data_IF_314394219646
#
_entry.id   IF_314394219646
#
_cell.length_a   1.000
_cell.length_b   1.000
_cell.length_c   1.000
_cell.angle_alpha   90.00
_cell.angle_beta   90.00
_cell.angle_gamma   90.00
#
_symmetry.space_group_name_H-M   'P 1'
#
loop_
_entity.id
_entity.type
_entity.pdbx_description
1 polymer ?
#
# COMPACT_ATOMS: atom_id res chain seq x y z
N UNK A 1 2.27 4.60 -17.23
CA UNK A 1 2.53 4.19 -15.99
C UNK A 1 1.21 4.46 -15.51
N UNK A 2 0.76 3.35 -14.83
CA UNK A 2 -0.60 2.94 -14.30
C UNK A 2 -0.54 3.02 -13.09
N UNK A 3 -0.93 3.63 -12.23
CA UNK A 3 -1.16 3.67 -10.37
C UNK A 3 -2.96 3.49 -10.69
N UNK A 4 -3.42 2.11 -10.26
CA UNK A 4 -4.46 1.80 -10.00
C UNK A 4 -5.02 2.25 -8.95
N UNK A 5 -5.70 3.30 -8.68
CA UNK A 5 -6.21 3.80 -7.25
C UNK A 5 -7.93 2.75 -7.80
N UNK A 6 -8.47 1.92 -6.89
CA UNK A 6 -9.56 0.97 -7.61
C UNK A 6 -8.93 -0.64 -8.52
N UNK A 7 -9.01 -1.68 -7.63
CA UNK A 7 -8.93 -2.62 -7.70
C UNK A 7 -8.79 -3.68 -9.10
N UNK A 8 -7.57 -3.82 -10.11
CA UNK A 8 -7.92 -4.47 -11.10
C UNK A 8 -8.44 -6.06 -10.92
N UNK A 9 -8.95 -6.68 -11.45
CA UNK A 9 -9.08 -8.36 -11.48
C UNK A 9 -7.92 -9.17 -10.49
N UNK A 10 -6.85 -8.93 -10.76
CA UNK A 10 -5.90 -9.40 -9.72
C UNK A 10 -5.79 -8.98 -8.25
N UNK A 11 -5.91 -7.50 -8.38
CA UNK A 11 -6.19 -6.94 -6.68
C UNK A 11 -7.12 -7.52 -6.18
N UNK A 12 -8.43 -7.32 -6.81
CA UNK A 12 -9.60 -8.13 -6.20
C UNK A 12 -9.75 -9.51 -5.67
N UNK A 13 -8.67 -10.31 -6.07
CA UNK A 13 -8.10 -11.70 -6.11
C UNK A 13 -7.45 -11.77 -5.11
N UNK A 14 -6.50 -10.75 -5.14
CA UNK A 14 -5.63 -10.48 -3.94
C UNK A 14 -6.19 -10.06 -2.54
N UNK A 15 -6.95 -9.15 -2.41
CA UNK A 15 -7.96 -8.78 -1.39
C UNK A 15 -8.67 -10.14 -0.92
N UNK A 16 -9.26 -10.77 -1.92
CA UNK A 16 -9.45 -11.95 -1.34
C UNK A 16 -9.44 -13.07 -0.54
N UNK A 17 -8.32 -13.28 -1.44
CA UNK A 17 -7.48 -14.41 -1.09
C UNK A 17 -6.59 -14.39 0.31
N UNK A 18 -5.91 -12.69 0.82
CA UNK A 18 -4.95 -12.68 1.52
C UNK A 18 -5.82 -11.85 2.80
N UNK A 19 -7.16 -11.17 2.82
CA UNK A 19 -7.61 -9.78 3.39
C UNK A 19 -9.17 -10.87 3.74
N UNK A 20 -10.04 -11.35 3.15
CA UNK A 20 -11.17 -12.12 3.47
C UNK A 20 -11.90 -10.56 2.80
N UNK A 21 -11.71 -9.89 1.89
CA UNK A 21 -12.58 -8.45 1.42
C UNK A 21 -13.91 -9.58 0.62
N UNK A 22 -14.83 -10.13 1.08
CA UNK A 22 -16.18 -10.58 0.51
C UNK A 22 -16.73 -9.65 -0.88
N UNK A 23 -16.84 -8.69 -0.54
CA UNK A 23 -17.61 -7.18 -1.60
C UNK A 23 -17.27 -6.64 -2.02
N UNK A 24 -16.94 -5.92 -3.31
CA UNK A 24 -16.51 -4.63 -2.97
C UNK A 24 -17.89 -3.80 -4.34
N UNK A 25 -18.16 -3.01 -3.49
CA UNK A 25 -19.29 -1.89 -4.38
C UNK A 25 -18.97 -1.52 -5.22
N UNK A 26 -17.93 -0.77 -4.97
CA UNK A 26 -17.77 0.20 -5.89
C UNK A 26 -15.88 0.37 -6.63
N UNK A 27 -15.49 -0.06 -7.90
CA UNK A 27 -14.04 0.19 -8.37
C UNK A 27 -14.08 1.51 -9.18
N UNK A 28 -13.18 2.40 -8.49
CA UNK A 28 -12.94 3.53 -9.58
C UNK A 28 -11.92 3.61 -10.12
N UNK A 29 -11.52 3.02 -11.25
CA UNK A 29 -10.07 3.53 -11.87
C UNK A 29 -9.53 4.90 -12.14
N UNK A 30 -8.41 5.28 -11.60
CA UNK A 30 -7.92 5.87 -12.03
C UNK A 30 -6.36 6.21 -12.46
N UNK A 31 -6.27 6.65 -13.58
CA UNK A 31 -5.17 6.86 -14.48
C UNK A 31 -3.79 8.05 -14.43
N UNK A 32 -2.80 7.85 -13.76
CA UNK A 32 -2.40 9.07 -13.86
C UNK A 32 -0.25 8.18 -12.98
N UNK A 33 0.34 9.20 -12.76
CA UNK A 33 1.47 8.92 -11.67
C UNK A 33 0.88 8.92 -10.74
N UNK A 34 1.43 8.11 -9.43
CA UNK A 34 0.97 7.38 -8.17
C UNK A 34 0.70 9.25 -7.65
N UNK A 35 1.84 9.98 -7.20
CA UNK A 35 2.04 11.15 -6.57
C UNK A 35 1.09 12.20 -7.25
N UNK A 36 0.68 12.07 -8.39
CA UNK A 36 -0.39 13.18 -9.44
C UNK A 36 -1.85 12.32 -8.60
N UNK A 37 -2.07 11.27 -8.57
CA UNK A 37 -3.34 10.79 -8.08
C UNK A 37 -4.05 11.04 -6.72
N UNK A 38 -2.63 10.50 -5.68
CA UNK A 38 -2.52 10.74 -4.41
C UNK A 38 -3.01 12.25 -3.89
N UNK A 39 -2.05 13.18 -4.52
CA UNK A 39 -2.75 14.37 -4.46
C UNK A 39 -3.81 15.13 -4.71
N UNK A 40 -5.15 14.34 -5.17
CA UNK A 40 -5.90 14.65 -5.99
C UNK A 40 -7.39 14.50 -5.07
N UNK A 41 -6.81 12.96 -4.37
CA UNK A 41 -7.58 12.15 -3.80
C UNK A 41 -9.01 12.55 -2.89
N UNK A 42 -8.78 13.67 -1.96
CA UNK A 42 -9.20 14.32 -1.36
C UNK A 42 -9.80 15.36 -2.11
N UNK A 43 -9.68 16.17 -3.24
CA UNK A 43 -10.38 16.95 -4.14
C UNK A 43 -11.35 16.33 -5.31
N UNK A 44 -10.90 15.92 -5.42
CA UNK A 44 -11.76 14.95 -6.47
C UNK A 44 -12.89 14.10 -6.05
N UNK A 45 -12.15 13.37 -4.87
CA UNK A 45 -13.27 12.52 -4.59
C UNK A 45 -14.13 12.10 -3.11
N UNK A 46 -13.81 13.48 -2.25
CA UNK A 46 -13.72 14.04 -1.09
C UNK A 46 -13.51 12.71 -0.39
N UNK A 47 -12.23 12.23 -0.13
CA UNK A 47 -11.48 11.15 0.36
C UNK A 47 -10.82 11.79 1.55
N UNK A 48 -11.60 11.24 2.86
CA UNK A 48 -10.77 12.05 3.66
C UNK A 48 -9.78 11.32 4.91
N UNK A 49 -9.84 9.83 4.65
CA UNK A 49 -9.31 8.72 4.56
C UNK A 49 -9.22 7.45 4.10
N UNK A 50 -8.44 6.82 4.21
CA UNK A 50 -8.26 5.76 3.09
C UNK A 50 -8.43 4.79 4.36
N UNK A 51 -8.90 3.39 4.30
CA UNK A 51 -8.90 2.12 5.60
C UNK A 51 -7.93 1.23 4.80
N UNK A 52 -7.45 1.12 3.90
CA UNK A 52 -7.05 0.03 3.06
C UNK A 52 -5.82 0.74 1.83
N UNK A 53 -5.13 0.59 1.30
CA UNK A 53 -3.66 0.92 0.11
C UNK A 53 -2.65 -0.40 -0.14
N UNK A 54 -3.09 -0.85 -1.44
CA UNK A 54 -2.62 -2.35 -2.11
C UNK A 54 -1.37 -1.17 -3.02
N UNK A 55 -0.33 -1.44 -2.63
CA UNK A 55 0.57 -0.95 -3.40
C UNK A 55 1.31 -2.06 -4.54
N UNK A 56 0.95 -2.07 -6.42
CA UNK A 56 1.93 -3.27 -6.48
C UNK A 56 2.35 -2.90 -8.39
N UNK A 57 3.06 -1.04 -7.91
CA UNK A 57 3.23 -0.64 -9.31
C UNK A 57 4.84 -0.57 -9.07
N UNK A 58 5.27 0.30 -9.80
CA UNK A 58 7.01 0.52 -9.55
C UNK A 58 7.46 0.69 -7.97
N UNK A 59 8.56 -0.11 -8.14
CA UNK A 59 8.81 -0.51 -6.64
C UNK A 59 9.33 1.32 -5.75
N UNK A 60 9.64 1.87 -6.99
CA UNK A 60 10.75 3.15 -6.45
C UNK A 60 10.12 4.19 -6.40
N UNK A 61 8.38 3.96 -6.56
CA UNK A 61 7.69 4.93 -5.63
C UNK A 61 7.23 4.58 -4.54
N UNK A 62 7.30 3.04 -4.06
CA UNK A 62 6.71 2.71 -2.66
C UNK A 62 6.89 3.95 -1.68
N UNK A 63 8.10 4.33 -1.47
CA UNK A 63 8.62 5.34 -0.58
C UNK A 63 7.77 6.59 -0.73
N UNK A 64 7.95 7.26 -1.91
CA UNK A 64 7.57 8.94 -1.78
C UNK A 64 6.32 8.81 -1.81
N UNK A 65 5.52 7.59 -2.64
CA UNK A 65 4.09 7.80 -2.60
C UNK A 65 3.35 7.61 -0.81
N UNK A 66 4.57 6.64 -0.10
CA UNK A 66 3.92 6.16 1.83
C UNK A 66 4.03 7.81 1.98
N UNK A 67 5.08 8.51 1.64
CA UNK A 67 5.31 9.98 2.75
C UNK A 67 3.95 10.71 2.09
N UNK A 68 3.84 10.49 1.04
CA UNK A 68 2.88 11.62 0.56
C UNK A 68 1.26 11.21 1.45
N UNK A 69 1.07 9.94 1.19
CA UNK A 69 0.18 9.47 1.60
C UNK A 69 0.09 10.24 3.69
N UNK A 70 0.74 9.71 3.70
CA UNK A 70 1.23 10.27 5.49
C UNK A 70 0.85 11.59 5.38
N UNK A 71 1.91 12.89 4.85
CA UNK A 71 1.51 14.16 4.52
C UNK A 71 0.30 15.01 4.16
N UNK A 72 -0.55 13.69 3.45
CA UNK A 72 -1.92 14.39 2.93
C UNK A 72 -2.88 13.61 4.17
N UNK A 73 -2.66 13.49 5.09
CA UNK A 73 -3.26 12.98 6.30
C UNK A 73 -4.86 12.01 5.94
N UNK A 74 -4.05 11.33 4.71
CA UNK A 74 -5.21 9.92 4.31
C UNK A 74 -4.96 8.83 5.09
N UNK A 75 -3.91 8.70 5.97
CA UNK A 75 -3.83 7.83 6.63
C UNK A 75 -3.91 7.93 8.08
N UNK A 76 -5.12 7.66 8.75
CA UNK A 76 -5.69 7.27 10.18
C UNK A 76 -4.99 5.88 10.60
N UNK A 77 -5.51 6.45 12.04
CA UNK A 77 -4.88 5.19 12.76
C UNK A 77 -5.83 3.73 12.52
N UNK A 78 -5.39 2.83 12.36
CA UNK A 78 -5.85 1.11 11.76
C UNK A 78 -5.90 1.60 10.50
N UNK A 79 -5.67 2.15 9.77
CA UNK A 79 -5.16 2.68 7.64
C UNK A 79 -4.04 1.15 7.76
N UNK A 80 -4.64 0.28 6.67
CA UNK A 80 -3.67 -0.70 6.75
C UNK A 80 -2.88 -0.52 5.10
N UNK A 81 -1.70 -0.49 5.19
CA UNK A 81 -0.80 -0.73 3.98
C UNK A 81 -0.60 -2.21 3.80
N UNK A 82 -0.68 -2.46 1.98
CA UNK A 82 0.03 -3.82 1.88
C UNK A 82 1.02 -3.56 0.43
N UNK A 83 2.04 -4.06 0.95
CA UNK A 83 3.14 -3.66 -0.47
C UNK A 83 3.39 -5.00 -1.08
N UNK A 84 3.22 -4.86 -2.30
CA UNK A 84 4.10 -6.43 -2.98
C UNK A 84 4.71 -6.11 -3.69
N UNK A 85 6.22 -7.30 -3.48
CA UNK A 85 7.48 -7.67 -4.04
C UNK A 85 8.17 -6.69 -3.36
N UNK A 86 8.20 -6.60 -1.87
CA UNK A 86 9.04 -5.67 -1.30
C UNK A 86 10.29 -6.82 -0.89
N UNK A 87 10.46 -7.78 -1.53
CA UNK A 87 11.68 -8.88 -0.93
C UNK A 87 12.58 -8.95 -2.78
N UNK A 88 11.43 -9.61 -3.47
CA UNK A 88 12.48 -9.60 -4.65
C UNK A 88 11.10 -9.35 -5.94
N UNK A 89 11.15 -7.90 -6.82
CA UNK A 89 12.30 -7.42 -7.10
C UNK A 89 12.93 -6.30 -6.42
N UNK A 90 11.98 -6.10 -4.94
CA UNK A 90 12.33 -5.56 -3.69
C UNK A 90 12.21 -3.65 -3.35
N UNK A 91 11.90 -3.24 -2.29
CA UNK A 91 11.95 -1.96 -2.19
C UNK A 91 12.64 -1.85 -0.73
N UNK A 92 14.01 -1.58 -0.86
CA UNK A 92 14.57 -1.90 0.68
C UNK A 92 14.62 -0.30 1.08
N UNK A 93 14.25 0.88 0.32
CA UNK A 93 14.32 2.14 1.05
C UNK A 93 12.86 2.26 2.06
N UNK A 94 12.00 1.35 1.09
CA UNK A 94 10.47 1.79 1.61
C UNK A 94 10.31 1.05 3.11
N UNK A 95 11.10 -0.61 2.67
CA UNK A 95 10.66 -1.32 4.29
C UNK A 95 11.98 -0.68 5.24
N UNK A 96 13.04 -0.52 4.54
CA UNK A 96 14.10 0.88 5.83
C UNK A 96 12.84 1.63 6.26
N UNK A 97 12.50 2.24 5.77
CA UNK A 97 12.00 3.99 6.27
C UNK A 97 10.44 3.38 7.48
N UNK A 98 10.02 2.41 6.70
CA UNK A 98 9.00 2.04 7.62
C UNK A 98 8.80 1.44 8.61
N UNK A 99 9.78 0.57 9.16
CA UNK A 99 10.43 0.16 9.80
C UNK A 99 10.91 1.40 11.25
N UNK A 100 11.88 2.25 10.71
CA UNK A 100 12.21 3.63 11.19
C UNK A 100 12.06 4.34 11.95
N UNK A 101 10.49 4.87 11.26
CA UNK A 101 9.68 6.11 11.39
C UNK A 101 8.93 6.08 12.47
N UNK A 102 8.83 4.68 13.14
CA UNK A 102 7.71 4.43 14.21
C UNK A 102 6.35 4.85 13.76
N UNK A 103 6.00 4.70 12.72
CA UNK A 103 4.35 4.97 12.74
C UNK A 103 3.75 3.88 12.52
N UNK A 104 3.80 2.74 12.52
CA UNK A 104 3.56 1.58 11.48
C UNK A 104 4.09 0.44 12.88
N UNK A 105 3.09 -0.81 12.78
CA UNK A 105 3.32 -2.03 12.78
C UNK A 105 3.51 -2.70 11.72
N UNK A 106 4.92 -3.40 11.07
CA UNK A 106 5.35 -3.80 10.43
C UNK A 106 5.08 -5.55 10.30
N UNK A 107 4.13 -5.82 9.46
CA UNK A 107 4.40 -7.76 9.22
C UNK A 107 4.62 -8.01 7.91
N UNK A 108 5.56 -8.99 7.78
CA UNK A 108 6.12 -9.57 6.27
C UNK A 108 5.90 -10.43 6.12
N UNK A 109 4.92 -10.88 5.32
CA UNK A 109 4.29 -12.30 4.95
C UNK A 109 5.25 -12.70 3.60
N UNK A 110 5.81 -13.71 4.13
CA UNK A 110 6.63 -14.40 3.40
C UNK A 110 5.78 -15.14 2.02
N UNK A 111 6.07 -15.32 0.72
CA UNK A 111 5.77 -16.03 -0.12
C UNK A 111 6.51 -16.65 -1.07
N UNK A 112 6.64 -18.12 -1.15
CA UNK A 112 6.99 -18.89 -2.33
C UNK A 112 6.64 -18.17 -3.74
N UNK A 113 7.41 -17.67 -4.63
CA UNK A 113 6.78 -17.50 -5.89
C UNK A 113 6.48 -18.83 -6.48
N UNK A 114 5.27 -18.72 -6.93
CA UNK A 114 5.06 -20.29 -7.94
C UNK A 114 5.15 -20.44 -8.93
N UNK A 115 5.57 -19.46 -9.34
CA UNK A 115 6.28 -19.31 -11.07
C UNK A 115 7.96 -19.75 -10.70
N UNK A 116 8.48 -19.33 -10.07
CA UNK A 116 10.01 -19.50 -9.79
C UNK A 116 10.17 -20.27 -8.59
N UNK A 117 10.81 -21.85 -8.73
CA UNK A 117 11.13 -22.47 -7.94
C UNK A 117 12.25 -21.97 -7.15
N UNK A 118 12.47 -21.47 -5.91
CA UNK A 118 13.45 -20.62 -5.23
C UNK A 118 13.23 -19.34 -4.86
N UNK A 119 12.48 -18.79 -5.57
CA UNK A 119 12.61 -17.23 -5.30
C UNK A 119 11.59 -16.19 -4.28
N UNK A 120 12.25 -16.09 -3.00
CA UNK A 120 11.16 -15.72 -1.71
C UNK A 120 11.16 -14.75 -2.13
N UNK A 121 10.17 -14.31 -1.91
CA UNK A 121 8.85 -12.78 -2.54
C UNK A 121 8.56 -12.53 -0.94
N UNK A 122 8.02 -11.38 -0.62
CA UNK A 122 7.27 -11.20 0.36
C UNK A 122 6.49 -9.94 0.57
N UNK A 123 5.48 -9.85 0.90
CA UNK A 123 4.64 -8.85 0.66
C UNK A 123 4.71 -8.08 2.27
N UNK A 124 4.98 -6.88 2.22
CA UNK A 124 4.31 -5.95 3.15
C UNK A 124 3.34 -5.33 4.12
N UNK A 125 2.54 -5.83 5.24
CA UNK A 125 1.74 -5.22 5.79
C UNK A 125 1.86 -4.15 6.83
N UNK A 126 1.75 -3.16 6.39
CA UNK A 126 2.09 -1.73 7.85
C UNK A 126 0.48 -1.08 8.11
N UNK A 127 0.32 -1.67 9.33
CA UNK A 127 -0.86 -1.24 10.59
C UNK A 127 -0.15 0.43 10.77
N UNK A 128 -0.67 1.67 10.11
CA UNK A 128 -0.87 2.52 10.83
C UNK A 128 -1.30 3.30 12.16
N UNK A 129 -0.23 3.57 13.43
CA UNK A 129 -0.71 3.93 14.33
C UNK A 129 -0.73 5.52 14.47
N UNK A 130 -0.17 6.22 13.54
CA UNK A 130 0.48 7.36 14.01
C UNK A 130 1.75 8.02 15.04
N UNK A 131 1.79 8.97 14.95
CA UNK A 131 2.75 9.69 15.63
C UNK A 131 2.27 9.00 17.45
N UNK A 132 3.16 8.41 18.07
CA UNK A 132 2.46 8.61 19.38
C UNK A 132 3.19 10.08 20.17
N UNK A 133 2.15 10.58 20.65
CA UNK A 133 2.26 11.84 21.19
C UNK A 133 2.28 11.35 22.67
N UNK A 134 3.20 10.63 23.27
CA UNK A 134 3.41 10.41 24.81
C UNK A 134 3.84 12.21 25.09
N UNK A 135 2.57 12.73 26.09
CA UNK A 135 3.12 14.03 26.60
C UNK A 135 3.74 13.86 27.53
#
# INVERSE_FOLDING_TARGET
>A
VELRVGASDAVIRRLRDDLGVERVDLVELRVGASDAVIGRLRDDLGVERVDLVFMDHWKRCYLPDLQLLEASGLLGRGSVLLADNVLFPGAPHFLRYARACGLYRLRLHRATLEYAHGIRDGMAQLEYHGVNIDT
#
